data_IF_787923409465
#
_entry.id   IF_787923409465
#
_cell.length_a   1.000
_cell.length_b   1.000
_cell.length_c   1.000
_cell.angle_alpha   90.00
_cell.angle_beta   90.00
_cell.angle_gamma   90.00
#
_symmetry.space_group_name_H-M   'P 1'
#
loop_
_entity.id
_entity.type
_entity.pdbx_description
1 polymer ?
#
# COMPACT_ATOMS: atom_id res chain seq x y z
N UNK A 1 25.80 10.78 9.97
CA UNK A 1 24.40 9.82 9.91
C UNK A 1 23.70 10.94 9.22
N UNK A 2 22.56 10.38 8.79
CA UNK A 2 21.32 11.49 8.57
C UNK A 2 20.62 11.69 9.82
N UNK A 3 20.06 13.01 9.64
CA UNK A 3 19.69 13.45 10.70
C UNK A 3 18.02 12.23 11.14
N UNK A 4 17.27 12.02 9.63
CA UNK A 4 16.37 11.12 9.72
C UNK A 4 16.46 9.94 8.96
N UNK A 5 15.62 8.85 9.77
CA UNK A 5 16.07 7.42 9.30
C UNK A 5 14.50 6.72 9.41
N UNK A 6 14.19 5.97 8.10
CA UNK A 6 13.17 5.44 7.83
C UNK A 6 13.01 3.98 8.53
N UNK A 7 11.65 4.16 8.93
CA UNK A 7 11.47 2.96 10.03
C UNK A 7 10.60 1.91 9.27
N UNK A 8 9.89 2.49 7.92
CA UNK A 8 9.00 1.08 7.51
C UNK A 8 7.69 1.81 7.14
N UNK A 9 6.72 1.43 6.02
CA UNK A 9 5.60 1.73 6.01
C UNK A 9 4.39 0.71 6.31
N UNK A 10 3.45 1.18 6.74
CA UNK A 10 2.68 0.16 7.28
C UNK A 10 1.18 0.85 7.28
N UNK A 11 0.10 0.45 8.06
CA UNK A 11 -1.37 0.57 7.83
C UNK A 11 -1.84 0.60 9.58
N UNK A 12 -0.68 1.15 10.81
CA UNK A 12 -1.09 0.77 12.00
C UNK A 12 -1.67 2.38 11.97
N UNK A 13 -1.13 3.55 11.36
CA UNK A 13 -1.91 4.53 11.59
C UNK A 13 -2.89 5.49 10.28
N UNK A 14 -3.79 6.02 9.77
CA UNK A 14 -4.55 6.39 8.23
C UNK A 14 -4.66 8.05 8.43
N UNK A 15 -3.48 8.29 9.08
CA UNK A 15 -3.23 10.05 8.93
C UNK A 15 -2.16 10.72 9.01
N UNK A 16 -1.75 11.86 8.44
CA UNK A 16 -0.83 12.39 8.39
C UNK A 16 -0.44 13.50 9.34
N UNK A 17 0.89 13.28 10.00
CA UNK A 17 0.84 14.70 11.49
C UNK A 17 1.31 15.86 10.33
N UNK A 18 2.29 15.54 9.42
CA UNK A 18 2.27 17.10 8.37
C UNK A 18 1.46 17.81 8.41
N UNK A 19 0.18 17.26 7.47
CA UNK A 19 -1.28 17.75 6.87
C UNK A 19 -2.58 18.00 7.49
N UNK A 20 -2.67 16.93 8.54
CA UNK A 20 -3.64 16.39 8.93
C UNK A 20 -4.71 15.18 7.94
N UNK A 21 -4.12 15.06 6.89
CA UNK A 21 -5.04 14.47 5.72
C UNK A 21 -5.78 12.79 6.47
N UNK A 22 -6.56 12.69 6.57
CA UNK A 22 -7.19 11.21 6.88
C UNK A 22 -7.32 10.27 5.64
N UNK A 23 -7.57 9.07 6.46
CA UNK A 23 -8.06 8.37 5.65
C UNK A 23 -7.32 7.28 4.48
N UNK A 24 -5.61 7.68 5.15
CA UNK A 24 -4.23 7.12 4.48
C UNK A 24 -5.01 5.58 4.63
N UNK A 25 -4.58 4.83 3.24
CA UNK A 25 -4.12 3.55 3.46
C UNK A 25 -2.98 2.99 4.07
N UNK A 26 -1.82 3.89 4.00
CA UNK A 26 -0.56 3.66 4.98
C UNK A 26 0.03 4.97 4.77
N UNK A 27 1.02 4.83 6.10
CA UNK A 27 1.57 5.81 6.46
C UNK A 27 3.03 5.53 6.43
N UNK A 28 4.11 6.60 6.41
CA UNK A 28 5.55 6.22 6.55
C UNK A 28 6.02 6.20 7.50
N UNK A 29 7.10 5.70 8.76
CA UNK A 29 7.47 5.79 10.01
C UNK A 29 8.49 6.36 9.92
N UNK A 30 9.33 7.73 10.62
CA UNK A 30 10.21 8.24 10.09
C UNK A 30 10.73 8.40 11.72
N UNK A 31 11.99 8.33 12.48
CA UNK A 31 12.46 8.69 13.42
C UNK A 31 13.73 9.92 13.11
N UNK A 32 13.59 11.02 13.92
CA UNK A 32 14.44 12.31 14.32
C UNK A 32 15.57 11.42 14.83
N UNK A 33 16.88 11.55 14.49
CA UNK A 33 17.69 11.15 15.45
C UNK A 33 18.19 12.03 16.61
N UNK A 34 17.80 13.26 15.71
CA UNK A 34 18.55 13.94 16.79
C UNK A 34 17.31 14.39 18.11
N UNK A 35 15.95 14.26 18.01
CA UNK A 35 14.91 14.57 19.16
C UNK A 35 15.17 12.89 19.88
N UNK A 36 14.99 11.90 19.11
CA UNK A 36 14.27 10.31 19.21
C UNK A 36 13.12 10.20 19.59
N UNK A 37 12.19 11.17 18.34
CA UNK A 37 10.84 10.92 18.02
C UNK A 37 10.34 10.36 16.86
N UNK A 38 9.54 9.39 16.95
CA UNK A 38 9.30 8.85 15.71
C UNK A 38 7.66 9.26 15.32
N UNK A 39 7.58 9.51 14.27
CA UNK A 39 6.30 10.34 13.52
C UNK A 39 6.23 9.61 12.39
N UNK A 40 4.80 9.85 11.84
CA UNK A 40 4.30 8.91 10.86
C UNK A 40 3.69 10.65 9.84
N UNK A 41 3.41 10.35 8.81
CA UNK A 41 3.40 10.87 7.31
C UNK A 41 2.69 10.17 6.19
N UNK A 42 1.43 10.64 5.72
CA UNK A 42 1.44 10.30 4.00
C UNK A 42 3.28 10.36 3.13
N UNK A 43 2.52 9.35 2.35
CA UNK A 43 4.11 8.98 1.55
C UNK A 43 4.53 10.06 0.44
N UNK A 44 3.33 11.17 0.46
CA UNK A 44 3.56 12.38 -0.15
C UNK A 44 4.29 13.52 0.41
N UNK A 45 3.99 13.39 1.44
CA UNK A 45 4.18 14.46 2.61
C UNK A 45 5.93 13.75 3.28
N UNK A 46 6.04 12.55 3.12
CA UNK A 46 7.53 12.44 3.73
C UNK A 46 8.50 12.24 2.47
N UNK A 47 8.10 12.33 1.26
CA UNK A 47 8.53 12.74 0.27
C UNK A 47 8.79 14.24 -0.38
N UNK A 48 8.11 14.97 0.73
CA UNK A 48 8.00 16.34 -0.15
C UNK A 48 9.56 17.28 -0.09
N UNK A 49 9.90 17.66 -0.81
CA UNK A 49 11.17 18.07 -0.63
C UNK A 49 11.45 19.00 0.42
N UNK A 50 10.44 20.21 0.82
CA UNK A 50 10.34 21.16 1.54
C UNK A 50 9.99 20.79 2.93
N UNK A 51 10.26 19.33 3.15
CA UNK A 51 10.22 18.47 4.49
C UNK A 51 12.00 18.17 5.13
N UNK A 52 12.61 18.50 3.37
CA UNK A 52 14.08 17.89 4.27
C UNK A 52 14.27 16.66 4.75
N UNK A 53 13.56 15.63 4.70
CA UNK A 53 13.69 14.02 5.37
C UNK A 53 14.57 13.39 4.61
N UNK A 54 14.50 13.39 3.32
CA UNK A 54 16.23 12.96 2.16
C UNK A 54 16.04 11.65 1.98
N UNK A 55 14.60 10.90 2.14
CA UNK A 55 14.53 9.54 2.34
C UNK A 55 13.89 8.81 1.16
N UNK A 56 13.77 9.91 -0.04
CA UNK A 56 12.76 9.15 -1.18
C UNK A 56 13.08 7.99 -1.85
N UNK A 57 14.74 7.60 -2.07
CA UNK A 57 14.74 6.00 -2.43
C UNK A 57 14.54 5.08 -1.56
N UNK A 58 14.72 4.79 -0.15
CA UNK A 58 13.88 4.15 0.77
C UNK A 58 12.70 4.19 0.47
N UNK A 59 12.04 5.44 0.63
CA UNK A 59 10.58 4.99 0.55
C UNK A 59 9.93 4.53 -0.06
N UNK A 60 10.55 4.47 -1.40
CA UNK A 60 10.36 4.18 -3.06
C UNK A 60 10.23 3.08 -3.06
N UNK A 61 11.40 2.60 -2.61
CA UNK A 61 12.05 1.42 -2.62
C UNK A 61 11.03 0.45 -1.75
N UNK A 62 10.85 0.52 -0.40
CA UNK A 62 9.79 0.13 0.18
C UNK A 62 8.54 0.08 -0.89
N UNK A 63 8.08 0.71 -1.25
CA UNK A 63 6.57 1.19 -1.86
C UNK A 63 6.49 -0.50 -3.34
N UNK A 64 8.23 0.12 -3.60
CA UNK A 64 8.06 -0.78 -5.09
C UNK A 64 7.84 -2.26 -4.18
N UNK A 65 8.50 -2.55 -3.12
CA UNK A 65 8.47 -4.10 -2.43
C UNK A 65 6.86 -4.14 -2.02
N UNK A 66 6.62 -4.15 -1.39
CA UNK A 66 5.12 -3.71 -0.99
C UNK A 66 4.17 -4.25 -1.99
N UNK A 67 3.89 -3.11 -3.30
CA UNK A 67 3.26 -3.15 -3.94
C UNK A 67 3.24 -4.65 -5.04
N UNK A 68 5.11 -5.42 -4.89
CA UNK A 68 5.16 -6.16 -5.47
C UNK A 68 4.49 -7.33 -4.63
N UNK A 69 4.77 -7.06 -3.00
CA UNK A 69 4.49 -8.05 -2.84
C UNK A 69 2.28 -8.62 -2.78
N UNK A 70 1.83 -7.23 -3.29
CA UNK A 70 0.78 -7.13 -2.94
C UNK A 70 -0.11 -7.74 -4.87
N UNK A 71 0.73 -7.34 -5.49
CA UNK A 71 0.69 -8.03 -7.04
C UNK A 71 1.16 -9.83 -6.75
N UNK A 72 2.11 -9.78 -6.06
CA UNK A 72 2.08 -11.35 -6.39
C UNK A 72 0.78 -12.29 -6.12
N UNK A 73 0.42 -11.66 -4.90
CA UNK A 73 -0.68 -12.40 -3.57
C UNK A 73 -1.94 -12.64 -4.46
N UNK A 74 -2.15 -11.05 -5.42
CA UNK A 74 -3.60 -11.21 -6.42
C UNK A 74 -3.06 -11.96 -7.31
N UNK A 75 -2.12 -12.19 -7.63
CA UNK A 75 -2.13 -13.47 -8.59
C UNK A 75 -2.10 -14.60 -8.30
N UNK A 76 -1.25 -14.98 -7.16
CA UNK A 76 -1.89 -16.61 -6.83
C UNK A 76 -3.62 -16.82 -6.35
N UNK A 77 -4.19 -15.79 -5.73
CA UNK A 77 -5.54 -15.55 -5.67
C UNK A 77 -6.17 -15.85 -7.08
N UNK A 78 -6.03 -14.83 -7.98
CA UNK A 78 -6.17 -15.67 -9.33
C UNK A 78 -6.01 -16.66 -9.72
N UNK A 79 -5.11 -17.23 -9.89
CA UNK A 79 -4.77 -18.90 -10.48
C UNK A 79 -5.64 -19.58 -9.61
N UNK A 80 -5.89 -19.51 -8.19
CA UNK A 80 -6.57 -20.34 -7.43
C UNK A 80 -8.05 -20.11 -7.90
N UNK A 81 -8.30 -18.92 -7.76
CA UNK A 81 -9.55 -18.83 -8.94
C UNK A 81 -10.13 -19.26 -10.10
N UNK A 82 -9.13 -19.51 -10.90
CA UNK A 82 -9.56 -19.83 -11.94
C UNK A 82 -9.19 -21.32 -12.04
N UNK A 83 -8.28 -22.04 -11.03
CA UNK A 83 -8.62 -23.27 -10.79
C UNK A 83 -9.67 -24.35 -10.51
N UNK A 84 -10.55 -23.83 -9.36
CA UNK A 84 -11.69 -23.73 -8.93
C UNK A 84 -13.14 -23.32 -10.09
N UNK A 85 -12.92 -22.95 -11.32
CA UNK A 85 -13.70 -22.13 -12.18
C UNK A 85 -14.15 -21.08 -12.42
N UNK A 86 -13.54 -20.25 -11.61
CA UNK A 86 -13.95 -18.81 -11.63
C UNK A 86 -13.61 -18.20 -12.81
N UNK A 87 -14.52 -17.31 -13.08
CA UNK A 87 -14.62 -16.30 -14.75
C UNK A 87 -14.71 -14.82 -14.15
N UNK A 88 -14.20 -14.09 -15.34
CA UNK A 88 -14.71 -12.73 -15.23
C UNK A 88 -15.54 -12.70 -16.15
N UNK A 89 -16.82 -11.72 -16.23
CA UNK A 89 -17.28 -11.19 -16.77
C UNK A 89 -17.87 -10.02 -17.24
N UNK A 90 -18.53 -9.28 -18.45
CA UNK A 90 -18.51 -7.74 -18.35
C UNK A 90 -19.14 -7.32 -17.21
N UNK A 91 -19.10 -6.22 -16.66
CA UNK A 91 -19.60 -5.41 -15.73
C UNK A 91 -20.76 -4.72 -16.63
N UNK A 92 -21.89 -4.98 -16.08
CA UNK A 92 -23.65 -4.73 -16.38
C UNK A 92 -23.59 -2.94 -16.58
N UNK A 93 -22.87 -2.69 -15.56
CA UNK A 93 -23.38 -1.44 -14.87
C UNK A 93 -22.47 -0.23 -15.65
N UNK A 94 -20.98 -0.89 -15.90
CA UNK A 94 -19.91 -0.17 -16.61
C UNK A 94 -19.31 -0.67 -17.55
N UNK A 95 -20.04 -0.21 -18.87
CA UNK A 95 -19.26 -1.14 -20.05
C UNK A 95 -17.48 -0.90 -20.44
N UNK A 96 -17.36 -1.86 -20.76
CA UNK A 96 -15.50 -1.66 -20.94
C UNK A 96 -14.67 -2.45 -19.05
N UNK A 97 -15.51 -2.62 -18.32
CA UNK A 97 -14.83 -2.95 -16.80
C UNK A 97 -15.58 -4.48 -16.98
N UNK A 98 -14.61 -5.71 -15.83
CA UNK A 98 -15.11 -6.97 -16.09
C UNK A 98 -14.75 -7.16 -14.59
N UNK A 99 -15.82 -8.07 -14.25
CA UNK A 99 -15.98 -8.11 -12.49
C UNK A 99 -16.13 -9.71 -12.52
N UNK A 100 -15.73 -9.97 -11.83
CA UNK A 100 -15.57 -11.34 -10.97
C UNK A 100 -17.16 -12.37 -10.99
N UNK A 101 -17.09 -13.25 -11.79
CA UNK A 101 -18.29 -14.02 -12.08
C UNK A 101 -18.58 -14.25 -10.25
N UNK A 102 -18.38 -15.13 -9.85
CA UNK A 102 -18.33 -15.23 -8.34
C UNK A 102 -17.47 -14.75 -7.48
N UNK A 103 -17.88 -13.29 -6.87
CA UNK A 103 -17.14 -12.53 -5.80
C UNK A 103 -16.66 -12.77 -4.78
N UNK A 104 -17.49 -14.03 -3.82
CA UNK A 104 -17.49 -15.02 -2.78
C UNK A 104 -16.01 -15.99 -3.23
N UNK A 105 -16.47 -16.55 -4.10
CA UNK A 105 -14.83 -17.26 -4.24
C UNK A 105 -14.02 -16.54 -4.72
N UNK A 106 -13.84 -15.73 -5.41
CA UNK A 106 -12.54 -14.50 -5.89
C UNK A 106 -12.11 -13.93 -3.87
N UNK A 107 -12.92 -13.55 -3.19
CA UNK A 107 -12.47 -12.95 -1.87
C UNK A 107 -12.01 -14.19 -1.23
N UNK A 108 -12.54 -15.51 -0.68
CA UNK A 108 -11.70 -16.60 -0.32
C UNK A 108 -10.52 -16.94 -1.15
N UNK A 109 -10.30 -16.89 -2.00
CA UNK A 109 -8.71 -17.26 -2.87
C UNK A 109 -7.97 -16.01 -2.08
N UNK A 110 -8.48 -14.91 -2.41
CA UNK A 110 -7.38 -13.60 -1.97
C UNK A 110 -6.99 -13.82 -0.48
N UNK A 111 -8.18 -14.06 0.27
CA UNK A 111 -8.14 -14.39 1.90
C UNK A 111 -6.99 -15.39 2.07
N UNK A 112 -6.78 -16.57 1.32
CA UNK A 112 -6.21 -17.71 0.83
C UNK A 112 -4.47 -17.58 0.90
N UNK A 113 -4.07 -16.40 0.24
CA UNK A 113 -3.39 -16.05 -0.47
C UNK A 113 -1.81 -15.18 0.35
#
# INVERSE_FOLDING_TARGET
MSRFKFLGINDDKSHCECCGKQGLKRVVWIEDCETNEIRHFGTTCAMAPAKGFTLDLEIKAEIRRLDQVQKSRVARAYQTYRQKGGRCVANPDKPGYFMYADPQLWNDCLAAA
#
